data_IF_615904262463
#
_entry.id   IF_615904262463
#
_cell.length_a   1.000
_cell.length_b   1.000
_cell.length_c   1.000
_cell.angle_alpha   90.00
_cell.angle_beta   90.00
_cell.angle_gamma   90.00
#
_symmetry.space_group_name_H-M   'P 1'
#
loop_
_entity.id
_entity.type
_entity.pdbx_description
1 polymer ?
#
# COMPACT_ATOMS: atom_id res chain seq x y z
N UNK A 1 -37.97 -7.72 -14.10
CA UNK A 1 -37.26 -7.98 -12.40
C UNK A 1 -35.91 -6.87 -13.12
N UNK A 2 -35.91 -6.57 -11.99
CA UNK A 2 -34.78 -5.13 -12.05
C UNK A 2 -33.75 -5.72 -11.18
N UNK A 3 -32.37 -6.17 -12.11
CA UNK A 3 -31.37 -6.55 -11.16
C UNK A 3 -30.76 -5.38 -10.50
N UNK A 4 -30.66 -5.39 -9.45
CA UNK A 4 -29.63 -4.55 -8.46
C UNK A 4 -28.46 -5.09 -8.87
N UNK A 5 -27.64 -3.91 -9.20
CA UNK A 5 -25.96 -3.77 -9.27
C UNK A 5 -25.16 -4.10 -7.89
N UNK A 6 -24.34 -5.46 -7.96
CA UNK A 6 -23.92 -5.93 -6.65
C UNK A 6 -23.23 -4.38 -5.79
N UNK A 7 -23.34 -4.30 -4.54
CA UNK A 7 -22.92 -3.20 -3.92
C UNK A 7 -21.35 -3.48 -3.66
N UNK A 8 -20.53 -2.27 -4.42
CA UNK A 8 -19.15 -2.69 -4.68
C UNK A 8 -19.02 -2.50 -3.32
N UNK A 9 -17.86 -3.98 -3.60
CA UNK A 9 -17.12 -4.34 -2.38
C UNK A 9 -16.38 -2.86 -1.43
N UNK A 10 -16.23 -1.80 -0.84
CA UNK A 10 -15.16 -1.45 -0.35
C UNK A 10 -13.91 -2.25 -0.24
N UNK A 11 -12.56 -2.26 -0.93
CA UNK A 11 -12.22 -2.93 -1.28
C UNK A 11 -10.58 -2.02 -0.02
N UNK A 12 -11.51 -2.82 1.05
CA UNK A 12 -10.26 -1.72 1.75
C UNK A 12 -9.26 -2.23 1.77
N UNK A 13 -8.15 -1.56 1.81
CA UNK A 13 -7.11 -1.47 1.20
C UNK A 13 -6.20 -2.85 2.16
N UNK A 14 -5.93 -4.19 1.58
CA UNK A 14 -5.48 -4.90 2.48
C UNK A 14 -3.85 -4.32 3.35
N UNK A 15 -4.89 -4.32 4.68
CA UNK A 15 -3.19 -3.91 5.90
C UNK A 15 -2.48 -4.57 5.81
N UNK A 16 -2.13 -5.51 4.92
CA UNK A 16 -0.68 -6.23 4.66
C UNK A 16 0.18 -5.32 3.57
N UNK A 17 -0.74 -4.88 2.91
CA UNK A 17 -0.18 -4.28 1.70
C UNK A 17 1.45 -3.61 1.95
N UNK A 18 2.55 -3.84 1.76
CA UNK A 18 3.74 -3.44 2.15
C UNK A 18 4.26 -2.25 1.80
N UNK A 19 3.69 -1.25 0.66
CA UNK A 19 3.67 0.09 0.67
C UNK A 19 2.65 0.69 1.95
N UNK A 20 1.84 -0.02 1.67
CA UNK A 20 0.80 1.00 3.30
C UNK A 20 1.57 0.91 4.30
N UNK A 21 2.25 -0.09 4.73
CA UNK A 21 2.94 -0.34 5.51
C UNK A 21 3.90 0.48 6.02
N UNK A 22 4.65 0.30 4.81
CA UNK A 22 6.03 1.06 4.65
C UNK A 22 5.71 2.92 5.03
N UNK A 23 4.73 3.05 3.88
CA UNK A 23 4.42 4.62 3.88
C UNK A 23 3.49 5.09 5.66
N UNK A 24 3.05 3.85 6.42
CA UNK A 24 2.67 4.31 7.85
C UNK A 24 4.21 4.47 8.69
N UNK A 25 5.17 3.44 7.93
CA UNK A 25 6.36 3.29 9.28
C UNK A 25 7.34 4.98 9.29
N UNK A 26 7.20 5.33 7.71
CA UNK A 26 7.94 6.35 7.49
C UNK A 26 7.46 7.32 7.73
N UNK A 27 8.45 8.82 7.68
CA UNK A 27 8.21 10.00 7.74
C UNK A 27 7.15 10.12 6.22
N UNK A 28 6.20 11.24 6.29
CA UNK A 28 5.28 11.45 5.33
C UNK A 28 6.14 12.11 3.98
N UNK A 29 6.56 11.54 2.89
CA UNK A 29 6.76 11.82 1.84
C UNK A 29 8.63 11.61 2.17
N UNK A 30 9.38 11.13 3.04
CA UNK A 30 10.16 10.50 2.71
C UNK A 30 10.62 9.58 2.10
N UNK A 31 9.39 8.23 1.90
CA UNK A 31 9.56 6.71 0.84
C UNK A 31 9.88 7.09 -0.58
N UNK A 32 11.27 6.29 -0.78
CA UNK A 32 11.60 6.09 -1.61
C UNK A 32 11.79 4.73 -2.09
N UNK A 33 11.00 4.39 -3.39
CA UNK A 33 10.89 2.66 -3.38
C UNK A 33 12.36 2.56 -4.22
N UNK A 34 12.85 1.21 -3.28
CA UNK A 34 14.66 1.45 -4.34
C UNK A 34 14.46 -0.28 -5.92
N UNK A 35 13.83 -0.08 -5.69
CA UNK A 35 12.96 -0.89 -7.21
C UNK A 35 11.36 -0.73 -7.26
N UNK A 36 11.06 -1.51 -8.45
CA UNK A 36 9.83 -0.89 -9.42
C UNK A 36 8.90 -2.41 -8.25
N UNK A 37 7.46 -2.08 -8.10
CA UNK A 37 7.20 -3.28 -7.34
C UNK A 37 6.81 -4.46 -7.95
N UNK A 38 6.79 -5.31 -7.57
CA UNK A 38 6.66 -7.24 -8.03
C UNK A 38 6.25 -8.19 -7.60
N UNK A 39 6.32 -8.88 -7.69
CA UNK A 39 5.16 -10.36 -7.48
C UNK A 39 6.36 -11.50 -6.75
N UNK A 40 7.60 -10.73 -5.97
CA UNK A 40 8.81 -11.32 -5.50
C UNK A 40 8.40 -12.02 -3.63
N UNK A 41 7.67 -11.20 -3.25
CA UNK A 41 6.91 -11.27 -1.98
C UNK A 41 7.87 -10.17 -1.08
N UNK A 42 8.26 -9.43 -1.72
CA UNK A 42 9.51 -8.17 -0.82
C UNK A 42 9.03 -6.74 -1.49
N UNK A 43 9.00 -6.02 -0.31
CA UNK A 43 9.18 -4.09 -1.19
C UNK A 43 10.30 -3.63 -0.21
N UNK A 44 11.45 -3.49 -0.87
CA UNK A 44 12.57 -2.27 0.05
C UNK A 44 12.35 -0.56 -0.59
N UNK A 45 12.40 -0.02 0.76
CA UNK A 45 12.47 1.37 0.25
C UNK A 45 13.49 1.89 1.65
N UNK A 46 14.00 3.12 1.01
CA UNK A 46 14.36 4.60 1.79
C UNK A 46 13.39 5.38 2.37
N UNK A 47 13.70 5.93 3.63
CA UNK A 47 13.03 6.82 3.85
C UNK A 47 13.56 7.38 5.46
N UNK A 48 12.97 8.07 5.98
CA UNK A 48 13.45 8.59 7.82
C UNK A 48 12.28 8.33 8.53
N UNK A 49 12.91 8.64 9.78
CA UNK A 49 11.69 8.40 11.10
C UNK A 49 12.35 9.45 12.19
N UNK A 50 11.70 10.49 11.99
CA UNK A 50 12.24 11.70 13.01
C UNK A 50 13.27 12.35 12.42
N UNK A 51 13.54 12.40 10.84
CA UNK A 51 14.66 12.98 10.67
C UNK A 51 15.43 12.77 9.12
#
# INVERSE_FOLDING_TARGET
MTIMAPEAIDESLDPRDPLLRLSTFFDDGSLELLHERDRSGVLAAAGTVNG
#
